data_IF_308913650108
#
_entry.id   IF_308913650108
#
_cell.length_a   1.000
_cell.length_b   1.000
_cell.length_c   1.000
_cell.angle_alpha   90.00
_cell.angle_beta   90.00
_cell.angle_gamma   90.00
#
_symmetry.space_group_name_H-M   'P 1'
#
loop_
_entity.id
_entity.type
_entity.pdbx_description
1 polymer ?
#
# COMPACT_ATOMS: atom_id res chain seq x y z
N UNK A 1 -19.67 13.08 -14.35
CA UNK A 1 -18.55 13.06 -15.59
C UNK A 1 -17.49 12.39 -15.40
N UNK A 2 -16.95 11.69 -16.45
CA UNK A 2 -16.02 11.10 -16.48
C UNK A 2 -15.12 11.68 -17.96
N UNK A 3 -13.48 12.14 -17.80
CA UNK A 3 -12.69 12.53 -19.09
C UNK A 3 -11.67 12.02 -18.89
N UNK A 4 -10.78 12.20 -19.91
CA UNK A 4 -9.44 11.53 -20.14
C UNK A 4 -8.70 12.85 -20.11
N UNK A 5 -7.37 12.84 -19.36
CA UNK A 5 -6.57 14.26 -19.43
C UNK A 5 -5.38 14.06 -20.10
N UNK A 6 -5.14 15.05 -21.20
CA UNK A 6 -3.87 15.22 -22.16
C UNK A 6 -2.62 14.79 -21.65
N UNK A 7 -2.63 14.57 -20.12
CA UNK A 7 -1.75 14.28 -19.63
C UNK A 7 -1.51 12.57 -19.02
N UNK A 8 -2.54 11.63 -19.60
CA UNK A 8 -2.96 10.23 -20.11
C UNK A 8 -3.48 10.36 -18.85
N UNK A 9 -3.72 10.89 -17.49
CA UNK A 9 -4.94 10.65 -15.96
C UNK A 9 -6.64 10.83 -16.25
N UNK A 10 -7.00 10.45 -15.76
CA UNK A 10 -8.66 10.58 -15.82
C UNK A 10 -8.73 11.79 -14.89
N UNK A 11 -9.89 12.22 -15.09
CA UNK A 11 -10.71 13.17 -14.29
C UNK A 11 -12.29 12.89 -13.81
N UNK A 12 -12.93 12.50 -12.76
CA UNK A 12 -13.71 12.22 -12.67
C UNK A 12 -14.57 13.01 -11.53
N UNK A 13 -15.81 13.88 -12.04
CA UNK A 13 -16.81 14.99 -11.34
C UNK A 13 -18.10 13.93 -10.78
N UNK A 14 -18.15 14.71 -9.53
CA UNK A 14 -19.51 13.44 -9.10
C UNK A 14 -20.37 14.51 -9.46
N UNK A 15 -21.92 14.05 -8.73
CA UNK A 15 -23.07 14.85 -8.93
C UNK A 15 -22.89 16.50 -7.84
N UNK A 16 -22.08 16.42 -6.40
CA UNK A 16 -21.61 17.30 -5.60
C UNK A 16 -20.85 18.44 -6.17
N UNK A 17 -20.02 18.45 -7.79
CA UNK A 17 -19.04 18.95 -7.76
C UNK A 17 -17.63 18.27 -7.52
N UNK A 18 -18.05 17.87 -6.87
CA UNK A 18 -15.87 16.99 -6.33
C UNK A 18 -15.30 16.39 -7.89
N UNK A 19 -13.80 17.12 -7.48
CA UNK A 19 -13.11 16.59 -8.63
C UNK A 19 -11.99 15.29 -7.90
N UNK A 20 -12.35 13.92 -9.00
CA UNK A 20 -11.00 13.16 -8.31
C UNK A 20 -9.93 12.97 -9.82
N UNK A 21 -8.81 13.08 -9.59
CA UNK A 21 -7.89 12.92 -10.49
C UNK A 21 -7.07 11.48 -9.89
N UNK A 22 -6.96 10.93 -11.15
CA UNK A 22 -6.37 9.90 -10.94
C UNK A 22 -5.35 9.54 -12.31
N UNK A 23 -3.90 9.40 -12.16
CA UNK A 23 -3.03 8.80 -12.86
C UNK A 23 -2.20 9.82 -13.32
N UNK A 24 -2.59 11.26 -12.87
CA UNK A 24 -1.95 12.30 -13.36
C UNK A 24 -0.61 12.68 -13.44
N UNK A 25 0.36 12.05 -12.19
CA UNK A 25 1.60 11.90 -12.04
C UNK A 25 1.80 10.40 -12.83
N UNK A 26 3.03 10.32 -12.98
CA UNK A 26 3.41 8.91 -13.64
C UNK A 26 3.64 7.64 -12.72
N UNK A 27 3.86 8.36 -11.39
CA UNK A 27 4.22 7.14 -10.26
C UNK A 27 2.93 6.63 -9.19
N UNK A 28 1.65 7.70 -10.09
CA UNK A 28 0.62 6.93 -9.83
C UNK A 28 -0.10 5.95 -10.62
N UNK A 29 0.83 5.52 -11.58
CA UNK A 29 -0.14 4.58 -12.48
C UNK A 29 0.86 3.31 -12.19
N UNK A 30 0.13 2.28 -12.33
CA UNK A 30 0.65 1.02 -12.61
C UNK A 30 0.45 1.11 -14.37
N UNK A 31 1.91 0.70 -15.11
CA UNK A 31 2.21 0.90 -16.20
C UNK A 31 3.50 0.05 -16.41
N UNK A 32 3.33 -0.76 -17.64
CA UNK A 32 4.54 -1.47 -17.86
C UNK A 32 5.86 -0.85 -18.08
N UNK A 33 6.73 -1.47 -17.78
CA UNK A 33 7.77 -0.86 -17.32
C UNK A 33 8.82 -0.91 -19.12
N UNK A 34 8.34 -1.29 -20.09
CA UNK A 34 8.74 -1.30 -21.59
C UNK A 34 8.06 -0.59 -22.38
N UNK A 35 6.52 -0.26 -22.19
CA UNK A 35 5.72 0.23 -22.78
C UNK A 35 4.79 1.31 -22.20
N UNK A 36 5.22 2.52 -21.59
CA UNK A 36 4.31 3.25 -20.44
C UNK A 36 2.58 3.81 -21.48
N UNK A 37 2.20 3.64 -22.26
CA UNK A 37 1.24 3.72 -23.13
C UNK A 37 0.21 2.40 -22.43
N UNK A 38 0.68 1.13 -22.21
CA UNK A 38 0.18 0.26 -21.54
C UNK A 38 -0.23 0.54 -19.97
N UNK A 39 -1.15 0.72 -19.54
CA UNK A 39 -1.64 1.50 -18.09
C UNK A 39 -2.64 0.59 -17.60
N UNK A 40 -2.39 0.05 -16.72
CA UNK A 40 -3.17 -1.26 -16.15
C UNK A 40 -4.35 -0.24 -15.15
N UNK A 41 -3.46 0.11 -14.05
CA UNK A 41 -4.35 1.26 -13.43
C UNK A 41 -3.80 2.58 -13.31
N UNK A 42 -4.57 3.59 -12.32
CA UNK A 42 -4.86 5.08 -12.27
C UNK A 42 -5.13 4.81 -10.74
N UNK A 43 -4.37 5.54 -10.07
CA UNK A 43 -3.94 5.51 -8.81
C UNK A 43 -5.07 7.16 -8.74
N UNK A 44 -5.52 7.31 -7.04
CA UNK A 44 -6.02 8.64 -7.33
C UNK A 44 -4.54 9.68 -6.91
N UNK A 45 -4.68 10.61 -7.28
CA UNK A 45 -3.85 11.84 -7.50
C UNK A 45 -4.00 13.03 -6.19
N UNK A 46 -5.22 13.33 -6.73
CA UNK A 46 -5.75 14.27 -5.97
C UNK A 46 -7.44 14.23 -6.06
N UNK A 47 -8.08 14.98 -5.05
CA UNK A 47 -9.65 15.33 -4.60
C UNK A 47 -9.51 16.79 -4.25
N UNK A 48 -10.43 17.18 -5.36
CA UNK A 48 -10.53 18.95 -5.24
C UNK A 48 -12.39 19.24 -4.78
N UNK A 49 -13.00 19.88 -4.03
CA UNK A 49 -13.84 20.24 -3.88
C UNK A 49 -14.15 21.29 -4.62
N UNK A 50 -15.41 22.06 -4.97
CA UNK A 50 -16.17 22.87 -5.37
C UNK A 50 -15.74 24.38 -5.03
N UNK A 51 -14.89 24.47 -3.67
CA UNK A 51 -14.58 25.92 -3.08
C UNK A 51 -13.00 26.17 -3.25
N UNK A 52 -12.39 24.79 -4.21
CA UNK A 52 -11.13 24.78 -4.36
C UNK A 52 -10.09 24.43 -3.45
N UNK A 53 -10.69 23.70 -2.24
CA UNK A 53 -9.83 22.88 -1.17
C UNK A 53 -9.62 21.42 -1.68
N UNK A 54 -8.21 21.03 -1.35
CA UNK A 54 -8.01 19.83 -2.12
C UNK A 54 -6.80 19.35 -1.60
N UNK A 55 -6.99 17.88 -1.71
CA UNK A 55 -5.90 16.91 -1.01
C UNK A 55 -4.90 16.01 -2.14
N UNK A 56 -3.70 15.83 -1.91
CA UNK A 56 -2.85 15.75 -3.19
C UNK A 56 -2.45 14.30 -2.73
N UNK A 57 -2.11 13.12 -3.30
CA UNK A 57 -1.96 11.63 -3.36
C UNK A 57 -0.48 11.59 -3.76
N UNK A 58 0.53 11.26 -2.72
CA UNK A 58 1.73 11.01 -3.78
C UNK A 58 2.00 9.65 -3.53
N UNK A 59 2.76 9.16 -4.95
CA UNK A 59 3.14 7.73 -4.60
C UNK A 59 4.65 7.46 -5.29
N UNK A 60 5.32 6.38 -4.88
CA UNK A 60 6.47 6.05 -5.46
C UNK A 60 6.47 5.02 -6.02
N UNK A 61 7.55 4.50 -6.75
CA UNK A 61 7.64 3.64 -7.95
C UNK A 61 8.58 2.32 -7.96
N UNK A 62 7.95 1.56 -7.81
CA UNK A 62 9.58 0.09 -7.18
C UNK A 62 8.79 -0.88 -8.63
N UNK A 63 9.72 -1.46 -9.64
CA UNK A 63 9.10 -2.84 -10.15
C UNK A 63 7.54 -2.88 -10.77
N UNK A 64 7.24 -1.83 -11.61
CA UNK A 64 5.82 -2.00 -11.91
C UNK A 64 4.96 -1.26 -10.82
N UNK A 65 5.34 -1.82 -9.67
CA UNK A 65 4.17 -1.40 -8.73
C UNK A 65 4.41 0.36 -8.02
N UNK A 66 3.33 0.66 -8.11
CA UNK A 66 2.80 1.99 -7.27
C UNK A 66 2.53 2.03 -5.74
N UNK A 67 3.41 2.38 -5.06
CA UNK A 67 3.42 2.61 -3.79
C UNK A 67 2.45 3.79 -3.01
N UNK A 68 1.68 4.11 -1.76
CA UNK A 68 1.28 5.43 -1.34
C UNK A 68 2.96 5.82 -0.43
N UNK A 69 3.28 6.90 -0.89
CA UNK A 69 4.03 7.10 -0.03
C UNK A 69 4.01 8.79 0.82
N UNK A 70 2.63 9.54 0.25
CA UNK A 70 2.34 10.71 1.06
C UNK A 70 0.96 11.28 0.97
N UNK A 71 0.08 11.70 1.73
CA UNK A 71 -1.14 12.44 1.29
C UNK A 71 -0.66 14.00 2.23
N UNK A 72 -1.44 14.52 1.48
CA UNK A 72 -0.78 16.08 1.91
C UNK A 72 -2.85 16.70 1.70
N UNK A 73 -2.45 17.34 2.87
CA UNK A 73 -4.60 17.76 2.70
C UNK A 73 -4.74 19.64 3.48
N UNK A 74 -5.57 20.15 3.32
CA UNK A 74 -5.99 21.47 3.39
C UNK A 74 -5.14 22.46 2.28
N UNK A 75 -4.77 21.71 1.12
CA UNK A 75 -4.72 22.77 0.57
C UNK A 75 -5.89 23.95 0.08
N UNK A 76 -5.57 24.48 -0.90
CA UNK A 76 -6.58 25.45 -1.43
C UNK A 76 -6.06 26.60 -2.68
N UNK A 77 -6.66 26.42 -3.50
CA UNK A 77 -6.53 26.98 -5.33
C UNK A 77 -6.44 28.45 -4.48
N UNK A 78 -7.20 29.26 -3.60
CA UNK A 78 -7.17 30.52 -3.12
C UNK A 78 -6.19 31.05 -2.48
N UNK A 79 -5.12 30.30 -1.54
CA UNK A 79 -4.14 30.53 -1.42
C UNK A 79 -2.64 29.84 -1.34
N UNK A 80 -1.59 30.20 -2.12
CA UNK A 80 -0.53 28.81 -2.83
C UNK A 80 0.12 28.50 -1.38
N UNK A 81 -0.06 29.08 -0.08
CA UNK A 81 0.34 27.98 0.37
C UNK A 81 0.70 26.49 1.14
N UNK A 82 1.37 26.23 1.59
CA UNK A 82 1.80 24.23 1.50
C UNK A 82 0.56 23.88 2.33
N UNK A 83 0.23 22.81 2.22
CA UNK A 83 -0.38 21.70 3.55
C UNK A 83 0.01 21.74 4.29
N UNK A 84 -0.36 22.52 5.52
CA UNK A 84 -0.18 22.31 7.24
C UNK A 84 0.15 20.89 7.58
N UNK A 85 -0.91 20.10 7.03
CA UNK A 85 -0.68 18.05 7.33
C UNK A 85 -0.32 17.95 6.38
N UNK A 86 0.21 16.71 6.71
CA UNK A 86 0.61 15.12 5.86
C UNK A 86 0.33 14.07 6.47
N UNK A 87 0.24 13.34 5.63
CA UNK A 87 0.55 11.85 6.56
C UNK A 87 1.21 11.13 5.33
N UNK A 88 2.84 10.54 5.85
CA UNK A 88 3.42 9.73 4.99
C UNK A 88 3.74 8.49 5.26
N UNK A 89 3.89 7.54 4.17
CA UNK A 89 4.04 6.09 4.72
C UNK A 89 5.52 5.36 4.34
N UNK A 90 6.25 4.94 4.98
CA UNK A 90 7.73 4.78 4.86
C UNK A 90 7.62 3.14 5.06
N UNK A 91 7.70 2.69 3.41
CA UNK A 91 7.92 1.47 2.73
C UNK A 91 9.19 1.03 2.43
N UNK A 92 9.99 -0.52 3.47
CA UNK A 92 10.91 -0.52 2.68
C UNK A 92 10.76 -1.97 1.77
N UNK A 93 11.82 -2.73 1.59
CA UNK A 93 11.88 -4.09 1.11
C UNK A 93 12.65 -4.61 1.95
N UNK A 94 11.74 -5.83 2.81
CA UNK A 94 12.22 -7.02 3.52
C UNK A 94 13.43 -8.07 3.27
N UNK A 95 14.44 -8.12 3.65
CA UNK A 95 15.26 -8.80 3.67
C UNK A 95 14.75 -10.51 3.54
N UNK A 96 15.21 -11.15 2.77
CA UNK A 96 14.41 -12.70 2.53
C UNK A 96 13.31 -12.89 2.27
N UNK A 97 12.56 -11.98 1.65
CA UNK A 97 10.98 -12.08 0.98
C UNK A 97 11.17 -12.79 -0.10
N UNK A 98 10.24 -13.15 -0.29
CA UNK A 98 9.87 -13.54 -1.83
C UNK A 98 8.99 -12.37 -1.95
N UNK A 99 9.14 -12.19 -2.91
CA UNK A 99 8.35 -10.85 -3.36
C UNK A 99 7.29 -11.35 -4.40
N UNK A 100 6.13 -11.13 -3.75
CA UNK A 100 5.03 -11.93 -4.78
C UNK A 100 5.04 -10.90 -5.91
N UNK A 101 4.88 -11.59 -7.32
CA UNK A 101 4.32 -11.34 -8.20
C UNK A 101 3.19 -11.30 -9.33
N UNK A 102 2.92 -10.82 -9.95
CA UNK A 102 1.44 -10.64 -10.94
C UNK A 102 1.32 -10.52 -12.40
N UNK A 103 0.74 -11.13 -13.33
CA UNK A 103 0.95 -10.76 -14.93
C UNK A 103 -0.91 -10.64 -14.95
N UNK A 104 -1.75 -10.06 -14.30
CA UNK A 104 -2.90 -9.38 -14.38
C UNK A 104 -2.92 -8.36 -15.41
N UNK A 105 -1.73 -7.74 -15.18
CA UNK A 105 -1.43 -6.23 -15.87
C UNK A 105 -1.35 -6.94 -17.54
N UNK A 106 -0.86 -7.97 -18.11
CA UNK A 106 -0.31 -8.55 -18.93
C UNK A 106 1.26 -8.17 -19.43
N UNK A 107 1.43 -7.69 -17.83
CA UNK A 107 3.20 -7.29 -17.96
C UNK A 107 3.60 -7.87 -16.22
N UNK A 108 4.73 -8.28 -16.01
CA UNK A 108 4.84 -8.37 -14.88
C UNK A 108 5.01 -6.91 -13.40
N UNK A 109 4.44 -7.19 -12.54
CA UNK A 109 4.48 -6.35 -11.56
C UNK A 109 4.86 -6.81 -10.57
N UNK A 110 5.96 -6.76 -9.50
CA UNK A 110 6.34 -6.84 -8.42
C UNK A 110 5.93 -6.18 -7.44
N UNK A 111 5.26 -7.00 -6.06
CA UNK A 111 5.35 -6.38 -4.85
C UNK A 111 6.33 -6.58 -3.95
N UNK A 112 7.94 -5.90 -3.96
CA UNK A 112 9.30 -5.93 -3.01
C UNK A 112 8.32 -4.70 -2.17
N UNK A 113 7.91 -3.82 -1.90
CA UNK A 113 7.87 -3.12 -0.85
C UNK A 113 6.78 -3.58 0.08
N UNK A 114 7.14 -3.47 1.49
CA UNK A 114 5.88 -3.78 2.80
C UNK A 114 6.09 -2.19 3.63
N UNK A 115 4.80 -2.00 4.01
CA UNK A 115 5.21 -0.56 4.93
C UNK A 115 5.40 -0.89 6.36
N UNK A 116 6.16 0.10 6.78
CA UNK A 116 6.85 -0.15 8.05
C UNK A 116 6.64 0.89 9.07
N UNK A 117 6.24 2.45 8.34
CA UNK A 117 5.80 3.20 9.71
C UNK A 117 5.12 3.95 8.83
N UNK A 118 3.72 4.75 9.54
CA UNK A 118 2.80 5.81 9.26
C UNK A 118 3.59 7.16 10.46
N UNK A 119 3.90 8.20 9.54
CA UNK A 119 3.76 9.73 10.39
C UNK A 119 2.89 10.86 9.88
N UNK A 120 2.13 11.31 11.43
CA UNK A 120 1.29 12.01 10.70
C UNK A 120 1.66 13.34 11.82
N UNK A 121 1.64 14.20 10.44
CA UNK A 121 2.29 15.67 10.51
C UNK A 121 1.47 16.83 10.61
N UNK A 122 2.24 18.17 11.36
CA UNK A 122 1.50 19.01 11.69
C UNK A 122 2.20 20.00 11.54
N UNK A 123 2.29 21.38 10.73
CA UNK A 123 3.05 22.16 10.40
C UNK A 123 4.46 21.96 10.11
N UNK A 124 5.17 20.83 9.70
CA UNK A 124 6.23 19.65 9.28
C UNK A 124 6.46 19.31 10.82
N UNK A 125 5.89 19.37 12.11
CA UNK A 125 6.07 18.68 13.22
C UNK A 125 5.71 17.19 13.47
N UNK A 126 5.74 16.39 14.07
CA UNK A 126 5.23 15.10 14.25
C UNK A 126 4.28 14.98 15.07
N UNK A 127 3.16 14.60 14.99
CA UNK A 127 1.76 14.34 16.12
C UNK A 127 1.65 12.89 16.10
N UNK A 128 2.18 12.17 15.79
CA UNK A 128 1.51 10.80 15.88
C UNK A 128 2.80 9.53 14.84
N UNK A 129 3.00 8.63 15.36
CA UNK A 129 3.61 7.75 14.68
C UNK A 129 2.90 6.63 14.81
N UNK A 130 3.14 5.79 13.75
CA UNK A 130 2.58 4.05 14.14
C UNK A 130 3.86 3.24 13.43
N UNK A 131 4.68 2.37 13.88
CA UNK A 131 5.23 1.06 13.39
C UNK A 131 4.40 0.09 13.82
N UNK A 132 4.58 -0.79 12.41
CA UNK A 132 4.19 -2.56 11.99
C UNK A 132 4.71 -2.92 11.82
N UNK A 133 4.93 -4.34 12.65
CA UNK A 133 5.81 -5.18 12.97
C UNK A 133 5.09 -6.64 12.24
N UNK A 134 6.29 -7.26 11.85
CA UNK A 134 5.37 -8.34 11.06
C UNK A 134 6.13 -9.84 11.37
N UNK A 135 5.80 -10.97 11.09
CA UNK A 135 6.38 -12.39 11.46
C UNK A 135 6.01 -12.94 10.28
N UNK A 136 6.85 -13.70 9.52
CA UNK A 136 6.60 -14.70 8.57
C UNK A 136 5.72 -16.16 8.96
N UNK A 137 4.72 -16.16 8.39
CA UNK A 137 3.50 -17.56 8.36
C UNK A 137 4.81 -18.71 7.90
N UNK A 138 4.41 -19.50 8.96
CA UNK A 138 5.18 -20.42 8.90
C UNK A 138 4.65 -21.68 8.18
N UNK A 139 3.42 -21.18 7.60
CA UNK A 139 3.12 -22.38 6.54
C UNK A 139 3.32 -21.76 5.07
N UNK A 140 3.41 -20.31 4.76
CA UNK A 140 2.92 -20.00 3.26
C UNK A 140 4.12 -18.98 3.40
N UNK A 141 5.27 -18.55 3.74
CA UNK A 141 6.26 -17.83 4.26
C UNK A 141 5.72 -16.35 4.00
N UNK A 142 4.75 -15.94 3.77
CA UNK A 142 4.16 -14.92 3.44
C UNK A 142 3.99 -13.76 4.92
N UNK A 143 4.38 -12.48 5.12
CA UNK A 143 4.18 -11.78 6.30
C UNK A 143 3.18 -11.24 6.68
N UNK A 144 2.97 -11.80 8.14
CA UNK A 144 1.36 -11.46 8.91
C UNK A 144 1.93 -10.58 9.57
N UNK A 145 0.89 -9.06 9.91
CA UNK A 145 1.37 -8.01 10.32
C UNK A 145 0.44 -8.53 11.86
N UNK A 146 1.71 -8.72 12.79
CA UNK A 146 1.60 -9.32 13.78
C UNK A 146 1.63 -8.13 15.47
N UNK A 147 1.90 -6.82 15.28
CA UNK A 147 1.44 -5.43 15.95
C UNK A 147 1.75 -3.95 15.65
N UNK A 148 0.98 -3.46 15.86
CA UNK A 148 1.13 -2.08 15.48
C UNK A 148 1.26 -1.34 17.06
N UNK A 149 2.40 -0.68 17.17
CA UNK A 149 2.43 0.33 18.07
C UNK A 149 2.28 1.71 17.61
N UNK A 150 1.09 2.24 18.24
CA UNK A 150 1.60 4.13 18.38
C UNK A 150 2.54 4.99 18.87
N UNK A 151 3.30 5.59 18.43
CA UNK A 151 3.82 7.07 19.38
C UNK A 151 3.50 8.39 19.47
N UNK A 152 3.19 9.01 20.64
CA UNK A 152 2.99 10.74 20.48
C UNK A 152 3.81 11.27 19.49
N UNK A 153 4.12 12.40 19.76
CA UNK A 153 4.24 13.58 19.11
C UNK A 153 5.80 13.62 19.25
N UNK A 154 6.71 13.25 20.30
CA UNK A 154 8.09 12.77 20.42
C UNK A 154 8.81 11.40 19.12
N UNK A 155 7.63 11.05 18.93
CA UNK A 155 8.08 10.17 17.92
C UNK A 155 9.42 10.66 17.11
N UNK A 156 10.25 9.49 16.59
CA UNK A 156 11.36 9.97 15.96
C UNK A 156 11.15 8.82 14.77
N UNK A 157 11.64 9.07 13.57
CA UNK A 157 11.45 7.98 12.45
C UNK A 157 12.86 8.02 11.86
N UNK A 158 13.77 6.98 11.93
CA UNK A 158 14.99 6.69 11.10
C UNK A 158 14.64 6.90 9.85
N UNK A 159 15.59 7.80 8.79
CA UNK A 159 14.59 8.03 7.61
C UNK A 159 15.50 6.86 6.56
N UNK A 160 16.22 6.19 7.42
CA UNK A 160 17.25 4.71 6.45
C UNK A 160 16.36 3.53 6.83
N UNK A 161 15.84 3.28 8.05
CA UNK A 161 15.60 2.10 8.50
C UNK A 161 14.43 1.83 8.87
N UNK A 162 13.48 3.28 8.84
CA UNK A 162 12.35 3.53 9.31
C UNK A 162 11.55 2.95 10.58
N UNK A 163 12.67 3.09 11.45
CA UNK A 163 12.17 2.52 13.15
C UNK A 163 11.93 4.01 13.47
N UNK A 164 10.90 3.41 14.59
CA UNK A 164 10.43 4.22 15.18
C UNK A 164 10.80 4.29 16.69
N UNK A 165 11.59 5.58 17.25
CA UNK A 165 11.44 5.31 18.87
C UNK A 165 10.84 6.72 19.38
N UNK A 166 10.31 6.71 20.76
CA UNK A 166 9.62 8.00 21.66
C UNK A 166 8.77 6.86 22.53
N UNK A 167 8.21 7.45 23.03
CA UNK A 167 7.10 7.16 24.06
C UNK A 167 5.79 6.62 22.94
N UNK A 168 5.36 5.70 23.52
CA UNK A 168 4.41 4.80 22.92
C UNK A 168 3.32 4.34 23.65
N UNK A 169 2.12 4.31 23.10
CA UNK A 169 0.87 2.88 23.65
C UNK A 169 0.95 1.80 23.96
N UNK A 170 0.24 1.26 24.55
CA UNK A 170 0.53 -0.57 24.38
C UNK A 170 0.22 -0.90 23.16
N UNK A 171 1.04 -1.56 23.23
CA UNK A 171 0.43 -2.88 21.06
C UNK A 171 -0.31 -3.08 21.10
N UNK A 172 -1.11 -2.67 20.14
CA UNK A 172 -2.77 -3.72 19.28
C UNK A 172 -1.70 -4.59 18.74
N UNK A 173 -1.77 -6.21 19.33
CA UNK A 173 -1.45 -7.20 19.07
C UNK A 173 -2.53 -7.83 17.98
N UNK A 174 -1.56 -8.93 17.23
CA UNK A 174 -2.84 -9.54 16.19
C UNK A 174 -2.21 -11.54 16.34
N UNK A 175 -3.01 -12.12 16.78
CA UNK A 175 -2.76 -13.33 16.39
C UNK A 175 -3.42 -14.43 15.04
N UNK A 176 -2.67 -15.20 14.69
CA UNK A 176 -3.03 -15.81 13.90
C UNK A 176 -3.49 -17.58 14.04
N UNK A 177 -4.38 -18.09 13.82
CA UNK A 177 -4.32 -19.71 13.81
C UNK A 177 -3.56 -20.42 13.40
N UNK A 178 -2.83 -21.29 12.94
CA UNK A 178 -2.03 -22.20 12.75
C UNK A 178 -2.35 -23.39 11.83
N UNK A 179 -3.05 -23.29 10.85
CA UNK A 179 -3.61 -24.56 10.41
C UNK A 179 -2.12 -25.52 10.00
N UNK A 180 -1.92 -26.71 10.27
CA UNK A 180 -0.70 -27.35 10.50
C UNK A 180 -1.57 -28.15 8.52
N UNK A 181 -0.63 -27.53 7.66
CA UNK A 181 -0.85 -27.77 6.41
C UNK A 181 -0.45 -29.44 6.12
N UNK A 182 -0.36 -30.37 7.36
CA UNK A 182 -0.37 -31.95 7.24
C UNK A 182 -1.43 -32.52 6.14
N UNK A 183 -1.08 -32.59 5.27
CA UNK A 183 -2.02 -33.51 4.41
C UNK A 183 -1.81 -34.87 4.96
N UNK A 184 -3.02 -35.66 5.62
CA UNK A 184 -1.54 -37.02 6.05
C UNK A 184 -2.62 -37.78 4.53
N UNK A 185 -2.24 -38.63 3.79
CA UNK A 185 -2.57 -38.81 2.44
C UNK A 185 -3.31 -40.00 3.25
N UNK A 186 -4.77 -40.19 3.08
CA UNK A 186 -4.91 -41.76 3.04
C UNK A 186 -5.14 -43.05 2.45
N UNK A 187 -3.83 -43.69 3.47
CA UNK A 187 -3.51 -44.78 2.71
C UNK A 187 -5.05 -46.25 2.37
N UNK A 188 -6.15 -45.77 1.91
CA UNK A 188 -6.94 -46.49 1.78
C UNK A 188 -6.87 -46.19 0.28
N UNK A 189 -6.51 -47.43 -0.01
CA UNK A 189 -6.03 -47.99 -1.49
C UNK A 189 -7.49 -48.09 -2.07
N UNK A 190 -7.57 -47.33 -2.99
CA UNK A 190 -8.94 -47.55 -4.10
C UNK A 190 -9.02 -48.58 -5.03
N UNK A 191 -7.96 -49.03 -5.20
CA UNK A 191 -7.98 -50.18 -6.01
C UNK A 191 -7.33 -51.56 -5.80
N UNK A 192 -7.48 -51.81 -4.70
CA UNK A 192 -7.55 -53.44 -4.35
C UNK A 192 -8.84 -53.85 -4.32
N UNK A 193 -10.16 -53.38 -4.84
CA UNK A 193 -11.94 -53.82 -4.67
C UNK A 193 -12.03 -54.16 -6.09
N UNK A 194 -11.25 -53.98 -7.36
CA UNK A 194 -11.58 -54.11 -8.54
C UNK A 194 -10.90 -55.63 -9.25
N UNK A 195 -9.92 -56.31 -8.39
CA UNK A 195 -9.59 -57.16 -9.61
C UNK A 195 -9.74 -58.90 -8.81
N UNK A 196 -10.98 -59.05 -7.90
CA UNK A 196 -11.47 -60.08 -7.20
C UNK A 196 -12.52 -60.21 -8.00
N UNK A 197 -12.85 -60.92 -9.14
CA UNK A 197 -13.77 -61.11 -9.58
C UNK A 197 -13.58 -61.93 -11.34
N UNK A 198 -13.16 -63.44 -11.75
CA UNK A 198 -13.21 -63.96 -12.60
C UNK A 198 -12.55 -65.14 -12.28
#
# INVERSE_FOLDING_TARGET
RIRTLTTGGWEVTDRKGVKYLFGTSVNARVEDPNDPSRVFRWNLDRVEDRDGNYVVVTYTKDQGQSYLSQIDYTYTTKDATSAPYSIKFYSNTPVGMSAPDTYNAYFKVVTVKRLQAIEIKANGATMRAYKLSYTPSPTTGTYLLTQVLQFDRNAMIDPVTYSVTGSALPPMTMAYSTSSSTFTPSTTDWLTGWCSGG
#
